data_IF_988689882612
#
_entry.id   IF_988689882612
#
_cell.length_a   1.000
_cell.length_b   1.000
_cell.length_c   1.000
_cell.angle_alpha   90.00
_cell.angle_beta   90.00
_cell.angle_gamma   90.00
#
_symmetry.space_group_name_H-M   'P 1'
#
loop_
_entity.id
_entity.type
_entity.pdbx_description
1 polymer ?
#
# COMPACT_ATOMS: atom_id res chain seq x y z
N UNK A 1 -2.08 -8.53 15.93
CA UNK A 1 -3.87 -8.78 15.60
C UNK A 1 -4.84 -7.37 16.19
N UNK A 2 -5.03 -6.68 15.68
CA UNK A 2 -6.33 -5.72 15.79
C UNK A 2 -7.59 -6.83 16.63
N UNK A 3 -7.58 -6.33 17.59
CA UNK A 3 -8.37 -7.67 18.50
C UNK A 3 -10.17 -6.94 18.64
N UNK A 4 -10.39 -5.45 18.22
CA UNK A 4 -11.83 -4.88 18.18
C UNK A 4 -11.31 -4.33 16.82
N UNK A 5 -12.82 -4.32 15.96
CA UNK A 5 -13.08 -3.68 14.67
C UNK A 5 -13.83 -3.38 14.72
N UNK A 6 -14.54 -2.89 15.61
CA UNK A 6 -15.88 -2.00 15.57
C UNK A 6 -15.78 -1.08 17.09
N UNK A 7 -16.21 0.22 17.15
CA UNK A 7 -16.32 1.54 18.09
C UNK A 7 -16.69 0.97 19.31
N UNK A 8 -15.79 0.96 19.97
CA UNK A 8 -15.97 0.74 21.68
C UNK A 8 -16.09 2.15 22.24
N UNK A 9 -17.11 2.47 23.43
CA UNK A 9 -17.10 3.45 24.08
C UNK A 9 -16.04 4.38 24.50
N UNK A 10 -16.08 5.40 23.83
CA UNK A 10 -14.71 6.25 24.35
C UNK A 10 -13.68 6.11 22.84
N UNK A 11 -13.81 5.58 21.59
CA UNK A 11 -12.82 5.84 20.94
C UNK A 11 -13.35 6.93 19.77
N UNK A 12 -12.19 7.43 19.17
CA UNK A 12 -11.62 8.34 18.41
C UNK A 12 -12.17 7.38 17.07
N UNK A 13 -12.26 6.73 16.73
CA UNK A 13 -12.74 5.91 15.97
C UNK A 13 -13.19 5.03 15.69
N UNK A 14 -14.22 4.89 15.34
CA UNK A 14 -15.62 3.90 14.78
C UNK A 14 -14.99 2.78 14.28
N UNK A 15 -14.38 2.75 13.57
CA UNK A 15 -13.59 1.44 12.43
C UNK A 15 -12.56 0.81 12.55
N UNK A 16 -11.87 -0.26 12.37
CA UNK A 16 -10.40 -0.80 13.07
C UNK A 16 -10.03 -0.32 14.07
N UNK A 17 -10.75 -0.32 15.30
CA UNK A 17 -10.65 0.35 16.57
C UNK A 17 -9.02 -0.47 16.94
N UNK A 18 -9.11 -1.55 16.80
CA UNK A 18 -7.74 -1.92 17.07
C UNK A 18 -6.50 -2.04 16.44
N UNK A 19 -6.45 -1.51 15.28
CA UNK A 19 -5.23 -1.10 14.64
C UNK A 19 -5.23 0.65 14.85
N UNK A 20 -6.34 1.09 14.83
CA UNK A 20 -5.78 2.98 15.28
C UNK A 20 -5.84 2.71 16.42
N UNK A 21 -6.22 2.17 17.47
CA UNK A 21 -5.41 2.29 19.02
C UNK A 21 -3.86 1.89 19.07
N UNK A 22 -3.85 0.78 17.60
CA UNK A 22 -2.74 0.18 17.88
C UNK A 22 -1.04 1.10 17.69
N UNK A 23 -1.15 2.10 16.64
CA UNK A 23 -0.60 3.00 15.57
C UNK A 23 -0.64 4.61 16.40
N UNK A 24 -1.47 4.86 16.90
CA UNK A 24 -2.12 6.24 17.29
C UNK A 24 -1.82 6.48 19.21
N UNK A 25 -2.20 5.11 19.82
CA UNK A 25 -1.91 5.26 21.31
C UNK A 25 -0.75 4.09 21.44
N UNK A 26 -0.72 3.07 21.00
CA UNK A 26 0.28 2.27 21.97
C UNK A 26 1.34 2.52 20.96
N UNK A 27 1.83 2.71 19.94
CA UNK A 27 3.62 2.71 19.13
C UNK A 27 3.06 3.56 18.37
N UNK A 28 3.09 5.17 18.35
CA UNK A 28 3.03 6.28 17.72
C UNK A 28 4.62 6.68 17.12
N UNK A 29 5.59 5.67 17.89
CA UNK A 29 6.58 5.71 17.22
C UNK A 29 6.85 5.26 16.38
N UNK A 30 5.93 4.28 15.82
CA UNK A 30 6.26 3.10 14.53
C UNK A 30 6.42 4.20 13.60
N UNK A 31 5.67 5.32 13.38
CA UNK A 31 5.72 6.40 12.46
C UNK A 31 6.91 6.78 12.02
N UNK A 32 7.31 6.69 10.52
CA UNK A 32 8.83 7.37 9.87
C UNK A 32 9.48 6.07 10.26
N UNK A 33 9.15 5.03 11.10
CA UNK A 33 9.66 4.40 11.46
C UNK A 33 9.45 3.10 10.21
N UNK A 34 8.22 2.27 10.34
CA UNK A 34 7.68 1.43 9.71
C UNK A 34 7.43 1.57 8.02
N UNK A 35 8.57 0.94 7.52
CA UNK A 35 8.42 1.13 5.63
C UNK A 35 6.93 0.21 4.86
N UNK A 36 6.54 -0.85 5.19
CA UNK A 36 5.10 -1.22 4.99
C UNK A 36 4.28 -1.80 6.20
N UNK A 37 2.77 -1.81 6.04
CA UNK A 37 2.13 -2.44 6.40
C UNK A 37 1.41 -3.24 5.42
N UNK A 38 1.62 -4.63 5.88
CA UNK A 38 0.71 -5.32 5.26
C UNK A 38 -0.63 -6.13 5.91
N UNK A 39 -1.72 -5.91 5.71
CA UNK A 39 -2.61 -6.33 6.45
C UNK A 39 -3.08 -7.78 5.85
N UNK A 40 -2.67 -8.88 5.89
CA UNK A 40 -3.32 -9.92 5.35
C UNK A 40 -4.90 -10.51 5.65
N UNK A 41 -5.94 -10.25 5.15
CA UNK A 41 -7.29 -10.60 5.36
C UNK A 41 -7.42 -12.11 4.82
N UNK A 42 -8.45 -12.88 5.40
CA UNK A 42 -9.23 -13.51 5.03
C UNK A 42 -8.12 -14.44 3.99
N UNK A 43 -6.78 -14.72 3.93
CA UNK A 43 -6.32 -15.59 3.30
C UNK A 43 -6.44 -16.79 2.67
N UNK A 44 -7.47 -17.66 3.62
CA UNK A 44 -7.93 -18.89 2.74
C UNK A 44 -9.10 -18.86 2.04
N UNK A 45 -9.28 -17.70 1.71
CA UNK A 45 -10.79 -17.42 0.94
C UNK A 45 -10.75 -16.87 -0.19
N UNK A 46 -10.91 -17.84 -1.51
CA UNK A 46 -10.86 -16.98 -2.50
C UNK A 46 -12.01 -16.22 -3.00
N UNK A 47 -11.15 -14.78 -3.85
CA UNK A 47 -12.02 -13.07 -4.17
C UNK A 47 -11.93 -13.05 -5.43
N UNK A 48 -12.64 -13.41 -6.27
CA UNK A 48 -13.19 -13.28 -7.75
C UNK A 48 -12.20 -14.45 -8.28
N UNK A 49 -11.80 -13.73 -9.88
CA UNK A 49 -11.00 -14.71 -11.03
C UNK A 49 -10.01 -14.44 -10.63
N UNK A 50 -9.16 -13.43 -9.84
CA UNK A 50 -7.70 -13.33 -9.80
C UNK A 50 -7.36 -12.98 -8.31
N UNK A 51 -6.18 -13.32 -7.60
CA UNK A 51 -5.63 -12.10 -6.87
C UNK A 51 -5.69 -11.02 -6.58
N UNK A 52 -5.60 -9.69 -5.59
CA UNK A 52 -5.66 -8.27 -5.70
C UNK A 52 -4.81 -8.00 -4.63
N UNK A 53 -3.92 -6.98 -5.04
CA UNK A 53 -2.87 -6.43 -3.87
C UNK A 53 -3.32 -5.15 -4.04
N UNK A 54 -4.47 -4.56 -2.66
CA UNK A 54 -4.61 -2.96 -2.61
C UNK A 54 -3.80 -2.58 -1.79
N UNK A 55 -3.51 -1.09 -2.39
CA UNK A 55 -2.30 -0.32 -1.51
C UNK A 55 -2.19 1.02 -1.40
N UNK A 56 -1.69 1.69 -0.76
CA UNK A 56 -1.41 3.27 -1.28
C UNK A 56 -0.77 3.11 -2.15
N UNK A 57 -1.03 4.02 -3.17
CA UNK A 57 -1.12 5.14 -4.09
C UNK A 57 0.61 4.77 -4.95
N UNK A 58 1.00 4.88 -3.46
CA UNK A 58 2.95 5.16 -3.75
C UNK A 58 3.61 3.86 -3.59
N UNK A 59 2.86 2.71 -3.19
CA UNK A 59 3.11 1.43 -3.48
C UNK A 59 3.02 0.22 -5.02
N UNK A 60 2.23 1.21 -5.87
CA UNK A 60 1.76 0.45 -6.93
C UNK A 60 3.08 0.18 -7.66
N UNK A 61 3.90 0.75 -8.67
CA UNK A 61 4.50 0.80 -9.38
C UNK A 61 5.32 -0.14 -8.61
N UNK A 62 6.43 -0.43 -7.33
CA UNK A 62 6.70 -1.40 -7.04
C UNK A 62 5.98 -2.99 -6.77
N UNK A 63 4.50 -2.74 -6.67
CA UNK A 63 4.19 -3.94 -6.41
C UNK A 63 3.32 -4.75 -7.99
N UNK A 64 3.19 -3.46 -8.66
CA UNK A 64 3.22 -4.50 -10.20
C UNK A 64 4.37 -4.72 -10.88
N UNK A 65 5.84 -4.38 -10.65
CA UNK A 65 6.96 -4.83 -10.77
C UNK A 65 7.26 -6.61 -10.29
N UNK A 66 6.85 -5.98 -9.11
CA UNK A 66 7.21 -7.26 -8.06
C UNK A 66 6.14 -8.44 -8.44
N UNK A 67 4.96 -8.20 -8.59
CA UNK A 67 4.01 -9.62 -9.69
C UNK A 67 4.54 -9.83 -10.94
N UNK A 68 4.99 -9.09 -12.07
CA UNK A 68 5.49 -9.25 -12.93
C UNK A 68 7.19 -10.35 -12.79
N UNK A 69 7.96 -9.75 -11.50
CA UNK A 69 9.15 -10.63 -11.79
C UNK A 69 8.66 -11.91 -10.69
N UNK A 70 7.67 -12.89 -9.96
CA UNK A 70 6.98 -13.59 -9.67
C UNK A 70 7.47 -14.61 -9.89
N UNK A 71 7.94 -16.04 -9.45
CA UNK A 71 8.00 -17.39 -9.99
C UNK A 71 6.61 -17.75 -9.90
N UNK A 72 6.30 -19.30 -10.90
CA UNK A 72 5.16 -19.94 -10.64
C UNK A 72 5.05 -20.17 -9.18
N UNK A 73 3.87 -19.47 -8.60
CA UNK A 73 3.22 -19.93 -7.27
C UNK A 73 1.97 -21.25 -7.08
N UNK A 74 1.90 -21.52 -6.15
CA UNK A 74 0.52 -22.27 -6.70
C UNK A 74 -0.98 -22.05 -7.13
N UNK A 75 -1.17 -22.86 -8.00
CA UNK A 75 -2.24 -22.44 -8.59
C UNK A 75 -3.86 -22.19 -8.50
N UNK A 76 -4.08 -21.13 -7.18
CA UNK A 76 -5.41 -20.84 -6.93
C UNK A 76 -6.66 -20.08 -7.29
N UNK A 77 -5.99 -19.63 -8.58
CA UNK A 77 -6.76 -18.21 -9.23
C UNK A 77 -6.68 -18.67 -10.90
N UNK A 78 -7.99 -18.57 -11.31
CA UNK A 78 -7.85 -18.60 -12.81
C UNK A 78 -7.00 -17.28 -13.65
N UNK A 79 -7.17 -16.04 -13.17
CA UNK A 79 -6.42 -15.51 -13.93
C UNK A 79 -5.46 -14.74 -12.70
N UNK A 80 -4.49 -13.59 -13.60
CA UNK A 80 -3.03 -13.52 -13.17
C UNK A 80 -3.38 -12.24 -11.69
N UNK A 81 -2.55 -12.50 -10.78
CA UNK A 81 -2.19 -11.29 -9.76
C UNK A 81 -2.38 -10.53 -10.53
N UNK A 82 -2.67 -9.27 -9.60
CA UNK A 82 -2.98 -7.48 -10.04
C UNK A 82 -2.75 -6.70 -8.70
N UNK A 83 -2.57 -5.27 -9.04
CA UNK A 83 -2.50 -4.28 -8.08
C UNK A 83 -3.83 -3.22 -8.11
N UNK A 84 -4.51 -2.95 -7.14
CA UNK A 84 -5.29 -1.85 -7.12
C UNK A 84 -4.83 -0.57 -6.10
N UNK A 85 -5.13 0.43 -6.62
CA UNK A 85 -5.23 1.40 -5.58
C UNK A 85 -6.34 2.15 -5.64
N UNK A 86 -6.65 3.25 -4.71
CA UNK A 86 -6.43 3.42 -3.56
C UNK A 86 -6.97 2.26 -2.30
N UNK A 87 -5.86 2.32 -0.98
CA UNK A 87 -6.56 1.52 -0.17
C UNK A 87 -7.82 1.89 0.36
N UNK A 88 -8.92 1.12 0.61
CA UNK A 88 -10.05 1.47 0.99
C UNK A 88 -10.46 1.82 2.60
N UNK A 89 -11.19 2.62 3.33
CA UNK A 89 -11.56 2.84 4.39
C UNK A 89 -11.71 2.23 5.54
N UNK A 90 -12.42 0.91 5.20
CA UNK A 90 -12.90 -0.40 5.99
C UNK A 90 -11.88 -1.27 6.65
N UNK A 91 -11.03 -1.24 6.43
CA UNK A 91 -9.45 -2.07 6.84
C UNK A 91 -8.50 -1.56 7.63
N UNK A 92 -8.16 -2.86 8.14
CA UNK A 92 -7.16 -2.47 9.43
C UNK A 92 -5.95 -1.36 8.82
N UNK A 93 -5.59 -1.93 7.64
CA UNK A 93 -4.17 -0.85 6.97
C UNK A 93 -4.75 0.42 7.05
N UNK A 94 -6.02 1.26 6.87
CA UNK A 94 -6.43 2.22 6.79
C UNK A 94 -5.89 2.94 7.86
N UNK A 95 -6.27 2.68 8.92
CA UNK A 95 -5.42 2.96 10.16
C UNK A 95 -4.18 3.20 10.48
N UNK A 96 -3.25 2.37 9.71
CA UNK A 96 -1.71 3.14 9.31
C UNK A 96 -1.60 3.21 8.60
N UNK A 97 -2.11 3.30 7.07
CA UNK A 97 -2.23 4.81 6.65
C UNK A 97 -2.31 6.20 7.12
N UNK A 98 -3.03 6.34 7.79
CA UNK A 98 -3.43 7.79 8.25
C UNK A 98 -2.71 8.23 8.87
N UNK A 99 -2.21 7.33 9.65
CA UNK A 99 -1.05 7.31 10.93
C UNK A 99 -0.07 7.85 9.98
N UNK A 100 0.62 7.77 8.63
CA UNK A 100 1.74 7.63 7.90
C UNK A 100 2.62 6.23 7.80
N UNK A 101 1.95 4.98 8.15
CA UNK A 101 2.76 3.94 7.45
C UNK A 101 2.12 3.58 6.26
N UNK A 102 3.17 3.37 5.30
CA UNK A 102 2.40 2.87 3.80
C UNK A 102 1.77 1.86 3.84
N UNK A 103 0.58 1.15 3.62
CA UNK A 103 -0.06 0.06 3.49
C UNK A 103 -0.62 -0.33 2.41
N UNK A 104 -0.77 -2.02 2.61
CA UNK A 104 -1.56 -3.18 1.61
C UNK A 104 -2.39 -3.68 2.50
N UNK A 105 -3.08 -4.38 1.90
CA UNK A 105 -3.89 -6.22 1.97
C UNK A 105 -4.65 -6.56 0.98
N UNK A 106 -4.30 -7.53 0.96
CA UNK A 106 -5.07 -8.83 -0.17
C UNK A 106 -6.15 -8.38 -0.27
N UNK A 107 -6.90 -7.50 -1.43
CA UNK A 107 -8.07 -7.31 -1.94
C UNK A 107 -9.44 -7.85 -1.90
N UNK A 108 -10.22 -7.96 -1.09
CA UNK A 108 -11.63 -8.78 -0.93
C UNK A 108 -12.98 -8.39 -1.37
N UNK A 109 -13.63 -9.27 -1.96
CA UNK A 109 -14.70 -8.77 -2.67
C UNK A 109 -16.17 -9.11 -2.25
N UNK A 110 -17.08 -8.42 -2.37
CA UNK A 110 -18.12 -9.44 -1.81
C UNK A 110 -18.78 -10.62 -2.26
N UNK A 111 -19.40 -11.22 -2.33
CA UNK A 111 -19.54 -13.08 -2.27
C UNK A 111 -20.37 -13.61 -1.26
N UNK A 112 -21.01 -14.64 -1.40
CA UNK A 112 -22.00 -15.60 -0.61
C UNK A 112 -21.35 -16.04 0.89
N UNK A 113 -20.03 -15.94 1.15
CA UNK A 113 -18.86 -15.78 2.12
C UNK A 113 -19.62 -14.51 3.06
N UNK A 114 -19.34 -13.42 2.54
CA UNK A 114 -19.67 -11.79 2.73
C UNK A 114 -20.89 -11.77 3.63
N UNK A 115 -21.71 -12.00 2.68
CA UNK A 115 -23.29 -12.07 3.04
C UNK A 115 -23.74 -13.37 4.02
N UNK A 116 -22.96 -13.96 4.39
CA UNK A 116 -23.63 -15.36 5.56
C UNK A 116 -22.94 -15.96 6.49
N UNK A 117 -21.92 -15.46 6.23
CA UNK A 117 -20.54 -16.09 7.36
C UNK A 117 -19.89 -15.12 7.84
N UNK A 118 -19.20 -14.12 6.84
CA UNK A 118 -18.47 -12.99 7.69
C UNK A 118 -18.91 -11.92 8.75
N UNK A 119 -18.14 -11.69 9.90
CA UNK A 119 -18.71 -11.63 11.08
C UNK A 119 -19.87 -12.07 11.74
N UNK A 120 -20.04 -13.56 11.74
CA UNK A 120 -21.11 -14.10 12.03
C UNK A 120 -20.71 -14.67 12.99
N UNK A 121 -21.17 -16.08 13.85
CA UNK A 121 -21.52 -17.45 14.45
C UNK A 121 -21.60 -18.01 13.21
N UNK A 122 -21.94 -18.03 12.28
CA UNK A 122 -21.77 -18.97 11.02
C UNK A 122 -20.15 -18.90 10.15
N UNK A 123 -19.60 -18.04 11.05
CA UNK A 123 -17.79 -18.49 10.71
C UNK A 123 -16.97 -19.42 10.70
N UNK A 124 -16.80 -20.16 9.60
CA UNK A 124 -16.13 -21.53 10.28
C UNK A 124 -15.76 -22.04 8.89
N UNK A 125 -15.03 -22.99 8.80
CA UNK A 125 -14.31 -23.55 7.94
C UNK A 125 -14.94 -24.52 6.47
N UNK A 126 -16.16 -23.92 6.15
CA UNK A 126 -16.98 -24.10 4.68
C UNK A 126 -16.62 -23.90 3.51
N UNK A 127 -15.72 -22.26 3.59
CA UNK A 127 -15.26 -21.34 2.59
C UNK A 127 -13.80 -21.60 2.67
N UNK A 128 -13.45 -22.28 3.57
CA UNK A 128 -11.73 -22.81 3.60
C UNK A 128 -11.14 -23.40 2.34
N UNK A 129 -9.88 -22.48 1.57
CA UNK A 129 -9.70 -23.51 0.10
C UNK A 129 -8.27 -23.45 0.81
N UNK A 130 -7.75 -24.82 0.63
CA UNK A 130 -6.08 -24.85 1.11
C UNK A 130 -5.44 -24.19 -0.26
N UNK A 131 -5.67 -24.48 -1.57
CA UNK A 131 -4.60 -23.87 -2.42
C UNK A 131 -5.10 -22.36 -2.42
N UNK A 132 -5.76 -21.71 -2.64
CA UNK A 132 -6.03 -20.34 -2.09
C UNK A 132 -5.06 -19.49 -0.51
N UNK A 133 -5.11 -20.73 -0.04
CA UNK A 133 -4.19 -20.08 1.73
C UNK A 133 -2.45 -20.44 1.20
N UNK A 134 -2.59 -21.59 0.83
CA UNK A 134 -0.93 -21.57 0.25
C UNK A 134 -0.48 -20.68 -0.71
N UNK A 135 -1.96 -20.07 -1.90
CA UNK A 135 -0.83 -19.24 -2.65
C UNK A 135 -0.99 -17.71 -2.15
N UNK A 136 -1.89 -17.24 -1.75
CA UNK A 136 -1.31 -16.09 -0.64
C UNK A 136 -0.35 -15.72 0.27
N UNK A 137 0.05 -17.14 1.20
CA UNK A 137 1.16 -17.42 2.12
C UNK A 137 2.38 -17.13 1.02
N UNK A 138 2.25 -18.33 -0.10
CA UNK A 138 3.96 -18.34 -0.72
C UNK A 138 4.14 -16.34 -1.83
N UNK A 139 2.71 -15.78 -1.57
CA UNK A 139 2.12 -14.41 -2.54
C UNK A 139 3.32 -13.77 -1.67
N UNK A 140 2.52 -13.49 -0.16
CA UNK A 140 3.22 -12.35 0.75
C UNK A 140 4.70 -12.46 1.59
N UNK A 141 5.06 -13.85 1.42
CA UNK A 141 6.31 -14.11 2.36
C UNK A 141 7.31 -13.45 1.17
N UNK A 142 6.96 -13.96 -0.55
CA UNK A 142 7.67 -13.05 -1.56
C UNK A 142 7.82 -11.59 -1.43
N UNK A 143 6.77 -11.42 -1.12
CA UNK A 143 6.59 -9.72 -0.93
C UNK A 143 7.20 -9.36 0.27
N UNK A 144 7.44 -9.94 1.33
CA UNK A 144 8.08 -9.07 3.02
C UNK A 144 9.71 -9.86 2.08
N UNK A 145 9.92 -10.46 1.27
CA UNK A 145 11.31 -10.77 1.43
C UNK A 145 11.51 -9.83 0.23
N UNK A 146 10.74 -9.58 -0.68
CA UNK A 146 11.16 -8.05 -1.60
C UNK A 146 11.31 -6.73 -1.30
N UNK A 147 10.72 -6.29 -0.19
CA UNK A 147 10.47 -5.52 0.69
C UNK A 147 11.83 -5.10 1.60
N UNK A 148 12.09 -6.35 2.38
CA UNK A 148 13.42 -6.70 3.52
C UNK A 148 14.39 -6.27 2.08
N UNK A 149 14.38 -6.39 0.91
CA UNK A 149 15.35 -6.55 -0.43
C UNK A 149 15.96 -5.27 -0.67
N UNK A 150 15.11 -4.29 -0.27
CA UNK A 150 15.11 -2.93 -0.75
C UNK A 150 15.95 -2.22 0.55
N UNK A 151 16.90 -0.98 -0.25
CA UNK A 151 17.97 -0.66 0.73
C UNK A 151 17.13 1.06 1.33
N UNK A 152 15.87 1.50 0.59
CA UNK A 152 15.53 2.74 0.27
C UNK A 152 13.61 1.85 0.26
N UNK A 153 13.04 2.38 1.19
CA UNK A 153 11.23 2.19 0.64
C UNK A 153 11.25 2.87 -0.80
N UNK A 154 10.52 2.01 -1.16
CA UNK A 154 9.78 2.15 -3.42
C UNK A 154 8.50 2.68 -3.42
N UNK A 155 8.73 3.81 -2.50
CA UNK A 155 7.71 5.04 -2.62
C UNK A 155 8.05 5.78 -4.08
N UNK A 156 6.56 5.76 -5.03
CA UNK A 156 6.43 6.42 -5.85
C UNK A 156 5.71 7.64 -5.83
N UNK A 157 5.65 8.88 -5.97
CA UNK A 157 4.72 9.58 -5.25
C UNK A 157 4.25 9.97 -6.92
N UNK A 158 4.21 9.27 -8.35
CA UNK A 158 3.94 10.00 -9.48
C UNK A 158 2.18 9.58 -9.37
N UNK A 159 1.89 8.58 -8.91
CA UNK A 159 0.76 8.07 -8.79
C UNK A 159 -0.58 8.86 -7.93
N UNK A 160 0.04 9.94 -6.96
CA UNK A 160 -0.90 11.27 -6.49
C UNK A 160 -0.88 12.22 -7.36
N UNK A 161 0.45 12.62 -8.18
CA UNK A 161 -0.01 13.38 -8.69
C UNK A 161 -0.79 13.46 -9.94
N UNK A 162 -0.89 12.17 -10.80
CA UNK A 162 -1.84 11.64 -11.24
C UNK A 162 -3.27 12.00 -11.03
N UNK A 163 -3.50 11.19 -9.63
CA UNK A 163 -4.62 11.36 -9.08
C UNK A 163 -5.11 13.13 -8.92
N UNK A 164 -4.43 13.70 -8.53
CA UNK A 164 -4.65 15.32 -8.58
C UNK A 164 -4.89 16.11 -9.59
N UNK A 165 -4.28 15.40 -10.58
CA UNK A 165 -4.47 15.98 -12.32
C UNK A 165 -5.74 15.64 -12.73
N UNK A 166 -6.41 14.61 -12.01
CA UNK A 166 -7.65 14.13 -12.74
C UNK A 166 -8.33 14.93 -11.90
N UNK A 167 -8.34 15.49 -10.79
CA UNK A 167 -9.15 15.78 -10.00
C UNK A 167 -9.37 17.28 -10.48
N UNK A 168 -7.98 17.69 -11.01
CA UNK A 168 -8.39 19.08 -11.16
C UNK A 168 -8.95 19.09 -12.59
N UNK A 169 -8.62 18.61 -13.19
CA UNK A 169 -9.60 18.64 -14.76
C UNK A 169 -11.43 18.26 -14.16
N UNK A 170 -11.94 17.78 -13.48
CA UNK A 170 -12.86 17.60 -12.67
C UNK A 170 -13.46 19.32 -12.71
N UNK A 171 -12.49 19.67 -11.19
CA UNK A 171 -13.07 21.15 -11.20
C UNK A 171 -12.98 21.90 -12.42
N UNK A 172 -12.09 21.58 -13.71
CA UNK A 172 -12.27 23.14 -14.71
C UNK A 172 -13.57 22.83 -15.59
N UNK A 173 -14.22 21.41 -15.38
CA UNK A 173 -15.74 21.32 -15.83
C UNK A 173 -16.56 22.05 -15.39
N UNK A 174 -16.39 22.49 -14.28
CA UNK A 174 -17.51 23.60 -13.22
C UNK A 174 -17.56 24.62 -13.95
N UNK A 175 -17.91 25.29 -14.30
CA UNK A 175 -17.96 27.06 -14.61
C UNK A 175 -17.89 27.74 -13.85
N UNK A 176 -16.54 28.03 -13.76
CA UNK A 176 -15.98 29.29 -12.55
C UNK A 176 -15.26 29.92 -13.02
N UNK A 177 -15.18 31.06 -13.41
CA UNK A 177 -13.96 31.89 -13.74
C UNK A 177 -13.05 32.30 -13.65
N UNK A 178 -13.08 32.23 -12.23
CA UNK A 178 -12.34 32.57 -10.68
C UNK A 178 -11.10 31.17 -11.00
N UNK A 179 -11.64 30.14 -11.31
CA UNK A 179 -10.90 29.09 -10.86
C UNK A 179 -9.69 29.22 -12.52
N UNK A 180 -10.35 29.32 -13.66
CA UNK A 180 -9.27 29.24 -14.90
C UNK A 180 -7.91 29.94 -15.24
N UNK A 181 -7.58 31.14 -14.69
CA UNK A 181 -6.42 31.61 -14.19
C UNK A 181 -5.65 30.55 -13.10
N UNK A 182 -5.61 30.26 -12.47
CA UNK A 182 -5.35 29.24 -11.24
C UNK A 182 -4.92 28.01 -12.25
N UNK A 183 -6.07 27.47 -12.94
CA UNK A 183 -6.23 26.21 -13.42
C UNK A 183 -4.79 25.48 -14.06
N UNK A 184 -4.10 26.94 -14.75
CA UNK A 184 -3.27 26.40 -15.67
C UNK A 184 -2.01 26.34 -14.68
N UNK A 185 -2.02 27.22 -14.25
CA UNK A 185 -0.64 27.42 -12.98
C UNK A 185 -0.35 26.18 -12.15
N UNK A 186 -1.72 25.77 -12.05
CA UNK A 186 -1.58 24.46 -11.15
C UNK A 186 -1.24 22.79 -11.68
N UNK A 187 -1.75 22.85 -13.02
CA UNK A 187 -1.75 22.07 -14.21
C UNK A 187 -0.29 21.99 -14.69
N UNK A 188 0.77 22.96 -14.65
CA UNK A 188 1.78 23.01 -15.25
C UNK A 188 2.63 22.36 -13.87
N UNK A 189 2.78 23.08 -12.67
CA UNK A 189 2.79 22.32 -11.25
C UNK A 189 2.79 20.89 -11.32
N UNK A 190 1.84 20.46 -11.21
CA UNK A 190 1.39 18.81 -11.24
C UNK A 190 2.46 18.36 -12.04
N UNK A 191 2.00 18.80 -13.40
CA UNK A 191 3.04 17.97 -14.01
C UNK A 191 5.25 18.15 -14.03
N UNK A 192 5.45 19.47 -13.80
CA UNK A 192 6.59 19.42 -13.30
C UNK A 192 6.65 18.23 -11.89
N UNK A 193 5.92 18.17 -11.36
CA UNK A 193 6.07 17.55 -9.77
C UNK A 193 6.09 16.08 -10.45
N UNK A 194 5.01 15.88 -11.51
CA UNK A 194 4.90 14.18 -11.90
C UNK A 194 6.14 13.95 -12.23
N UNK A 195 6.68 14.26 -13.17
CA UNK A 195 8.02 14.27 -13.80
C UNK A 195 9.09 14.03 -12.81
N UNK A 196 9.09 15.04 -11.90
CA UNK A 196 10.25 14.86 -10.54
C UNK A 196 10.04 13.61 -10.38
N UNK A 197 9.13 13.26 -9.86
CA UNK A 197 8.62 11.96 -9.18
C UNK A 197 9.26 10.74 -9.70
N UNK A 198 8.69 10.95 -11.08
CA UNK A 198 9.30 9.49 -11.90
C UNK A 198 10.99 9.56 -12.08
N UNK A 199 11.61 10.44 -11.66
CA UNK A 199 12.79 10.82 -11.70
C UNK A 199 13.27 10.03 -10.37
N UNK A 200 12.64 10.84 -9.72
CA UNK A 200 13.39 10.43 -7.95
C UNK A 200 12.79 8.68 -8.02
N UNK A 201 11.51 8.19 -8.16
CA UNK A 201 11.20 6.74 -8.32
C UNK A 201 12.61 6.25 -8.93
N UNK A 202 13.05 6.26 -10.53
CA UNK A 202 13.67 5.83 -11.27
C UNK A 202 15.36 5.92 -10.04
N UNK A 203 15.58 6.44 -9.67
CA UNK A 203 17.03 6.93 -9.23
C UNK A 203 16.49 5.83 -7.72
N UNK A 204 15.76 5.89 -7.10
CA UNK A 204 15.55 5.03 -5.70
C UNK A 204 15.60 3.57 -6.46
N UNK A 205 15.09 2.83 -7.29
CA UNK A 205 15.07 1.60 -7.92
C UNK A 205 16.27 1.44 -8.72
N UNK A 206 17.09 2.28 -8.97
CA UNK A 206 18.57 1.88 -9.00
C UNK A 206 19.54 1.68 -8.35
N UNK A 207 19.13 2.41 -6.82
CA UNK A 207 19.74 2.48 -5.49
C UNK A 207 19.30 1.20 -5.50
N UNK A 208 17.73 0.51 -5.09
CA UNK A 208 17.68 -0.77 -4.45
C UNK A 208 18.57 -1.72 -5.27
N UNK A 209 18.21 -1.49 -6.57
CA UNK A 209 19.17 -2.63 -7.75
C UNK A 209 20.65 -3.04 -7.16
N UNK A 210 21.39 -2.00 -7.00
CA UNK A 210 22.96 -1.57 -6.70
C UNK A 210 23.50 -2.65 -5.52
N UNK A 211 21.99 -2.04 -4.10
CA UNK A 211 22.01 -2.37 -3.13
C UNK A 211 21.61 -4.53 -3.33
N UNK A 212 21.21 -4.91 -3.88
CA UNK A 212 20.85 -6.13 -4.11
C UNK A 212 21.65 -6.75 -4.79
N UNK A 213 22.64 -6.52 -5.48
CA UNK A 213 23.55 -6.67 -5.93
C UNK A 213 24.97 -6.64 -5.65
N UNK A 214 25.23 -5.68 -4.22
CA UNK A 214 25.83 -5.71 -3.48
C UNK A 214 26.42 -6.66 -2.89
N UNK A 215 27.96 -7.98 -2.80
CA UNK A 215 28.07 -9.40 -2.51
C UNK A 215 28.57 -8.69 -1.18
N UNK A 216 29.12 -7.62 -1.08
CA UNK A 216 30.54 -7.12 0.14
C UNK A 216 28.98 -6.76 0.93
N UNK A 217 29.19 -6.93 2.02
CA UNK A 217 28.90 -6.79 3.24
C UNK A 217 28.93 -5.96 4.06
N UNK A 218 30.56 -4.85 4.19
CA UNK A 218 30.64 -3.97 4.33
C UNK A 218 30.23 -2.88 3.38
N UNK A 219 30.29 -2.63 2.48
CA UNK A 219 29.92 -1.81 0.92
C UNK A 219 28.67 -1.98 1.18
N UNK A 220 27.92 -3.01 1.16
CA UNK A 220 26.39 -3.15 0.96
C UNK A 220 25.97 -2.14 2.49
N UNK A 221 26.55 -2.43 3.95
CA UNK A 221 26.05 -1.36 5.04
C UNK A 221 26.23 -0.25 4.53
N UNK A 222 27.52 0.32 4.02
CA UNK A 222 27.91 2.26 3.83
C UNK A 222 26.87 2.46 2.52
N UNK A 223 25.96 1.33 1.79
CA UNK A 223 25.33 2.11 0.75
C UNK A 223 23.90 2.33 1.56
N UNK A 224 23.55 1.39 2.43
CA UNK A 224 22.36 1.26 3.85
C UNK A 224 22.56 2.48 4.56
N UNK A 225 23.25 2.52 4.91
CA UNK A 225 23.41 4.16 5.65
C UNK A 225 23.65 5.48 5.30
N UNK A 226 24.48 5.38 3.75
CA UNK A 226 24.37 6.26 2.94
C UNK A 226 22.62 6.76 2.23
N UNK A 227 21.97 5.90 2.38
CA UNK A 227 20.32 5.78 1.78
C UNK A 227 19.15 6.58 3.26
N UNK A 228 19.28 6.04 4.51
CA UNK A 228 18.39 6.37 5.62
C UNK A 228 18.16 7.39 5.59
N UNK A 229 18.61 8.78 5.43
CA UNK A 229 18.20 10.02 5.41
C UNK A 229 17.07 10.24 4.24
N UNK A 230 17.31 9.82 3.53
CA UNK A 230 16.77 9.61 2.15
C UNK A 230 15.05 8.76 2.05
N UNK A 231 14.72 7.69 2.87
CA UNK A 231 14.50 6.74 3.43
C UNK A 231 13.11 7.82 4.68
N UNK A 232 13.84 8.20 5.56
CA UNK A 232 13.12 9.05 6.14
C UNK A 232 12.63 10.08 5.62
N UNK A 233 12.78 11.30 4.18
CA UNK A 233 12.16 11.99 4.26
C UNK A 233 11.25 11.42 3.12
N UNK A 234 11.15 9.99 2.74
CA UNK A 234 10.25 9.61 2.01
C UNK A 234 9.10 9.08 2.84
N UNK A 235 9.06 8.92 3.98
CA UNK A 235 8.25 8.55 5.08
C UNK A 235 7.45 9.69 5.53
N UNK A 236 8.09 10.65 5.69
CA UNK A 236 7.66 11.74 6.08
C UNK A 236 6.64 12.78 4.89
N UNK A 237 7.26 12.27 3.69
CA UNK A 237 6.17 12.77 2.49
C UNK A 237 5.25 11.79 2.55
N UNK A 238 4.87 10.73 2.62
CA UNK A 238 4.08 10.19 2.71
C UNK A 238 2.92 10.45 3.35
N UNK A 239 3.23 10.02 4.67
CA UNK A 239 2.40 10.81 5.67
C UNK A 239 2.21 12.65 5.62
N UNK A 240 2.40 13.56 4.71
CA UNK A 240 2.03 14.30 4.72
C UNK A 240 1.31 14.73 3.18
N UNK A 241 1.43 13.53 2.37
CA UNK A 241 0.57 13.56 1.53
C UNK A 241 -0.75 13.28 1.12
N UNK A 242 -1.04 12.74 2.75
CA UNK A 242 -2.36 11.66 3.20
C UNK A 242 -3.41 12.98 4.02
N UNK A 243 -2.61 14.27 4.44
CA UNK A 243 -3.31 15.44 5.21
C UNK A 243 -3.86 16.68 4.01
#
# INVERSE_FOLDING_TARGET
>A
MAAEEWGVIDSDFDWSTGAYEQVFTAHPEWVGKVIADLNFELPALAHGAGARIRSCYEYQPFLEQFLEDLPVLTRAYPEDASVVSPIETWSDDFSMAIAGIPSMVNDFTGGSFMETHYHSQFDNDEYYDPQVYQFHHELYALLILAIDATAVVPLSFTGVMKRAQEGLELVKSCENSCLEEKYETISKLLTGAEKQQEENYRWIMQKNSAYKACEDPEQRETLYQSLRQTETELLKRFKTCLL
#
